data_IF_059639365872
#
_entry.id   IF_059639365872
#
_cell.length_a   1.000
_cell.length_b   1.000
_cell.length_c   1.000
_cell.angle_alpha   90.00
_cell.angle_beta   90.00
_cell.angle_gamma   90.00
#
_symmetry.space_group_name_H-M   'P 1'
#
loop_
_entity.id
_entity.type
_entity.pdbx_description
1 polymer ?
#
# COMPACT_ATOMS: atom_id res chain seq x y z
N UNK A 1 10.45 8.26 8.44
CA UNK A 1 9.37 7.47 9.07
C UNK A 1 8.04 8.18 8.97
N UNK A 2 7.38 8.07 7.82
CA UNK A 2 6.09 8.71 7.62
C UNK A 2 5.15 7.80 6.84
N UNK A 3 5.22 6.51 7.14
CA UNK A 3 4.45 5.52 6.42
C UNK A 3 3.09 5.31 7.06
N UNK A 4 2.06 5.90 6.47
CA UNK A 4 0.70 5.73 6.95
C UNK A 4 -0.22 5.43 5.78
N UNK A 5 -1.04 4.40 5.92
CA UNK A 5 -1.98 4.01 4.88
C UNK A 5 -3.20 4.92 4.86
N UNK A 6 -3.58 5.35 3.67
CA UNK A 6 -4.77 6.18 3.51
C UNK A 6 -6.02 5.30 3.56
N UNK A 7 -5.83 4.04 3.24
CA UNK A 7 -6.88 3.04 3.35
C UNK A 7 -6.61 2.16 4.55
N UNK A 8 -7.62 1.41 4.95
CA UNK A 8 -7.48 0.52 6.09
C UNK A 8 -6.49 -0.60 5.76
N UNK A 9 -5.73 -1.00 6.78
CA UNK A 9 -4.68 -2.00 6.64
C UNK A 9 -5.23 -3.30 6.06
N UNK A 10 -6.51 -3.55 6.34
CA UNK A 10 -7.19 -4.75 5.84
C UNK A 10 -7.25 -4.74 4.32
N UNK A 11 -7.42 -3.54 3.76
CA UNK A 11 -7.60 -3.39 2.33
C UNK A 11 -6.25 -3.34 1.63
N UNK A 12 -5.30 -2.66 2.26
CA UNK A 12 -3.95 -2.59 1.74
C UNK A 12 -3.31 -3.98 1.72
N UNK A 13 -3.74 -4.83 2.66
CA UNK A 13 -3.26 -6.20 2.75
C UNK A 13 -3.70 -7.04 1.56
N UNK A 14 -4.86 -6.73 1.01
CA UNK A 14 -5.39 -7.44 -0.14
C UNK A 14 -4.51 -7.21 -1.36
N UNK A 15 -3.97 -6.01 -1.44
CA UNK A 15 -3.16 -5.61 -2.58
C UNK A 15 -1.68 -5.62 -2.23
N UNK A 16 -1.32 -6.33 -1.16
CA UNK A 16 0.07 -6.39 -0.70
C UNK A 16 0.99 -7.04 -1.74
N UNK A 17 0.40 -7.63 -2.77
CA UNK A 17 1.18 -8.34 -3.78
C UNK A 17 1.02 -7.66 -5.13
N UNK A 18 2.11 -7.66 -5.90
CA UNK A 18 2.21 -6.94 -7.17
C UNK A 18 2.22 -5.44 -6.90
N UNK A 19 2.45 -5.10 -5.65
CA UNK A 19 2.56 -3.72 -5.20
C UNK A 19 3.61 -2.97 -6.02
N UNK A 20 4.66 -3.71 -6.40
CA UNK A 20 5.73 -3.17 -7.21
C UNK A 20 5.22 -2.72 -8.58
N UNK A 21 4.24 -3.44 -9.11
CA UNK A 21 3.73 -3.16 -10.45
C UNK A 21 2.36 -2.47 -10.42
N UNK A 22 1.69 -2.50 -9.28
CA UNK A 22 0.38 -1.87 -9.14
C UNK A 22 0.53 -0.39 -8.82
N UNK A 23 0.33 0.44 -9.84
CA UNK A 23 0.46 1.88 -9.68
C UNK A 23 -0.72 2.41 -8.87
N UNK A 24 -1.86 1.78 -9.02
CA UNK A 24 -3.07 2.20 -8.32
C UNK A 24 -2.93 1.92 -6.83
N UNK A 25 -2.13 0.92 -6.50
CA UNK A 25 -1.84 0.61 -5.10
C UNK A 25 -1.12 1.78 -4.44
N UNK A 26 -0.18 2.36 -5.18
CA UNK A 26 0.53 3.54 -4.70
C UNK A 26 -0.42 4.73 -4.60
N UNK A 27 -1.38 4.80 -5.51
CA UNK A 27 -2.38 5.86 -5.48
C UNK A 27 -3.38 5.65 -4.35
N UNK A 28 -3.49 4.41 -3.89
CA UNK A 28 -4.33 4.10 -2.73
C UNK A 28 -3.61 4.50 -1.46
N UNK A 29 -2.34 4.84 -1.62
CA UNK A 29 -1.51 5.36 -0.54
C UNK A 29 -1.39 4.36 0.60
N UNK A 30 -0.95 3.14 0.27
CA UNK A 30 -0.68 2.13 1.28
C UNK A 30 0.82 1.82 1.30
N UNK A 31 1.66 2.72 1.87
CA UNK A 31 3.10 2.48 1.97
C UNK A 31 3.43 1.34 2.93
N UNK A 32 2.56 1.12 3.91
CA UNK A 32 2.73 0.02 4.84
C UNK A 32 2.24 -1.25 4.19
N UNK A 33 2.47 -2.39 4.84
CA UNK A 33 2.05 -3.68 4.32
C UNK A 33 2.94 -4.11 3.16
N UNK A 34 3.08 -3.24 2.17
CA UNK A 34 3.99 -3.49 1.06
C UNK A 34 5.43 -3.22 1.48
N UNK A 35 5.57 -2.26 2.40
CA UNK A 35 6.89 -1.88 2.87
C UNK A 35 7.58 -0.93 1.92
N UNK A 36 6.79 -0.21 1.14
CA UNK A 36 7.33 0.74 0.18
C UNK A 36 7.05 2.18 0.62
N UNK A 37 8.10 2.86 1.05
CA UNK A 37 7.99 4.24 1.47
C UNK A 37 9.02 5.07 0.74
#
# INVERSE_FOLDING_TARGET
GACENNFSDRECERRKKDCDSSMKFRELSCPKTCGTC
#
